data_IF_433267491890
#
_entry.id   IF_433267491890
#
_cell.length_a   1.000
_cell.length_b   1.000
_cell.length_c   1.000
_cell.angle_alpha   90.00
_cell.angle_beta   90.00
_cell.angle_gamma   90.00
#
_symmetry.space_group_name_H-M   'P 1'
#
loop_
_entity.id
_entity.type
_entity.pdbx_description
1 polymer ?
#
# COMPACT_ATOMS: atom_id res chain seq x y z
N UNK A 1 -44.99 -38.91 30.16
CA UNK A 1 -44.54 -39.66 30.94
C UNK A 1 -43.98 -41.33 30.77
N UNK A 2 -43.10 -41.62 31.08
CA UNK A 2 -42.88 -43.30 30.51
C UNK A 2 -43.59 -43.97 31.46
N UNK A 3 -44.63 -44.78 31.20
CA UNK A 3 -45.47 -45.93 31.70
C UNK A 3 -44.17 -46.91 32.09
N UNK A 4 -42.75 -47.44 31.86
CA UNK A 4 -42.02 -48.24 32.64
C UNK A 4 -41.32 -47.71 33.35
N UNK A 5 -40.75 -46.43 33.13
CA UNK A 5 -39.72 -45.71 33.84
C UNK A 5 -40.59 -44.69 34.79
N UNK A 6 -41.12 -45.02 35.72
CA UNK A 6 -41.51 -43.93 36.62
C UNK A 6 -40.75 -42.62 36.83
N UNK A 7 -41.48 -41.44 36.55
CA UNK A 7 -40.39 -39.99 36.40
C UNK A 7 -39.98 -39.77 35.53
N UNK A 8 -39.41 -40.85 34.81
CA UNK A 8 -38.73 -40.36 33.09
C UNK A 8 -39.65 -39.59 32.44
N UNK A 9 -39.09 -38.70 32.06
CA UNK A 9 -39.82 -37.60 31.00
C UNK A 9 -38.55 -37.42 30.04
N UNK A 10 -39.02 -37.04 28.33
CA UNK A 10 -38.02 -37.15 27.45
C UNK A 10 -37.32 -35.60 28.01
N UNK A 11 -35.98 -35.52 27.67
CA UNK A 11 -34.83 -34.29 27.61
C UNK A 11 -36.38 -33.06 26.77
N UNK A 12 -36.24 -32.40 27.30
CA UNK A 12 -36.61 -30.76 26.37
C UNK A 12 -35.52 -30.58 25.12
N UNK A 13 -35.51 -30.37 23.88
CA UNK A 13 -34.73 -29.93 22.85
C UNK A 13 -34.38 -28.57 23.59
N UNK A 14 -33.30 -28.51 22.94
CA UNK A 14 -32.72 -27.34 23.58
C UNK A 14 -32.68 -26.07 22.50
N UNK A 15 -33.34 -26.72 21.04
CA UNK A 15 -33.57 -25.96 20.15
C UNK A 15 -34.84 -26.30 19.73
N UNK A 16 -35.78 -25.63 19.56
CA UNK A 16 -37.04 -25.70 19.24
C UNK A 16 -37.34 -25.75 17.58
N UNK A 17 -36.50 -25.34 16.96
CA UNK A 17 -36.01 -25.18 15.44
C UNK A 17 -34.45 -25.89 15.34
N UNK A 18 -34.16 -26.79 14.78
CA UNK A 18 -32.58 -27.78 14.76
C UNK A 18 -31.88 -27.22 13.43
N UNK A 19 -32.54 -26.87 12.02
CA UNK A 19 -32.52 -25.97 10.87
C UNK A 19 -32.23 -24.76 11.50
N UNK A 20 -30.82 -24.41 11.79
CA UNK A 20 -30.24 -22.87 11.63
C UNK A 20 -30.26 -22.26 10.65
N UNK A 21 -29.85 -23.17 9.55
CA UNK A 21 -29.61 -22.33 8.18
C UNK A 21 -30.57 -21.87 7.30
N UNK A 22 -32.27 -22.42 8.08
CA UNK A 22 -33.21 -21.54 7.37
C UNK A 22 -33.74 -20.01 8.03
N UNK A 23 -33.18 -20.43 9.65
CA UNK A 23 -33.10 -18.86 10.28
C UNK A 23 -31.79 -17.68 9.79
N UNK A 24 -30.91 -18.27 9.75
CA UNK A 24 -29.58 -17.72 8.96
C UNK A 24 -29.92 -16.79 7.65
N UNK A 25 -30.83 -17.81 6.88
CA UNK A 25 -31.53 -17.22 6.04
C UNK A 25 -32.93 -16.38 5.87
N UNK A 26 -33.49 -16.48 6.87
CA UNK A 26 -34.57 -15.67 6.34
C UNK A 26 -34.28 -14.31 7.02
N UNK A 27 -35.48 -13.50 6.29
CA UNK A 27 -35.35 -11.97 5.86
C UNK A 27 -35.01 -11.00 6.67
N UNK A 28 -35.89 -11.30 8.20
CA UNK A 28 -35.73 -10.68 9.39
C UNK A 28 -34.02 -10.58 9.78
N UNK A 29 -33.56 -11.65 9.27
CA UNK A 29 -32.22 -11.99 10.11
C UNK A 29 -31.24 -11.31 8.91
N UNK A 30 -31.61 -11.37 7.60
CA UNK A 30 -30.63 -10.76 6.31
C UNK A 30 -31.12 -9.21 6.33
N UNK A 31 -32.13 -8.98 6.87
CA UNK A 31 -32.24 -7.24 6.75
C UNK A 31 -31.05 -6.82 7.81
N UNK A 32 -30.87 -7.18 8.92
CA UNK A 32 -30.24 -6.58 9.71
C UNK A 32 -28.76 -6.90 9.43
N UNK A 33 -27.76 -8.03 8.28
CA UNK A 33 -26.79 -8.15 8.14
C UNK A 33 -25.83 -7.01 7.91
N UNK A 34 -24.91 -6.77 8.11
CA UNK A 34 -23.90 -5.82 7.30
C UNK A 34 -23.96 -6.02 5.56
N UNK A 35 -24.31 -4.73 5.00
CA UNK A 35 -24.04 -4.96 3.51
C UNK A 35 -22.77 -5.60 2.82
N UNK A 36 -22.78 -6.24 1.78
CA UNK A 36 -22.04 -6.60 1.48
C UNK A 36 -20.72 -5.50 0.94
N UNK A 37 -19.70 -6.19 1.16
CA UNK A 37 -18.60 -4.60 0.47
C UNK A 37 -18.16 -5.29 -0.75
N UNK A 38 -17.64 -4.40 -1.73
CA UNK A 38 -17.21 -4.48 -2.77
C UNK A 38 -15.73 -5.60 -2.49
N UNK A 39 -15.60 -6.61 -2.97
CA UNK A 39 -14.20 -7.07 -3.10
C UNK A 39 -13.50 -6.17 -3.82
N UNK A 40 -12.11 -6.90 -3.27
CA UNK A 40 -10.98 -6.46 -3.85
C UNK A 40 -10.82 -7.38 -5.05
N UNK A 41 -9.82 -6.82 -5.99
CA UNK A 41 -9.77 -7.38 -7.60
C UNK A 41 -8.53 -8.46 -7.46
N UNK A 42 -9.22 -9.52 -7.55
CA UNK A 42 -8.57 -11.28 -7.54
C UNK A 42 -7.23 -10.43 -8.23
N UNK A 43 -6.32 -11.58 -7.66
CA UNK A 43 -4.78 -11.57 -7.95
C UNK A 43 -4.76 -11.77 -9.54
N UNK A 44 -3.52 -10.81 -9.91
CA UNK A 44 -2.95 -11.58 -11.57
C UNK A 44 -2.39 -12.84 -10.87
N UNK A 45 -2.04 -13.59 -12.35
CA UNK A 45 -1.62 -14.67 -12.83
C UNK A 45 0.35 -14.03 -12.52
N UNK A 46 0.63 -13.20 -12.52
CA UNK A 46 1.92 -12.42 -12.67
C UNK A 46 2.10 -12.17 -11.17
N UNK A 47 2.99 -12.53 -10.46
CA UNK A 47 3.49 -12.03 -9.39
C UNK A 47 3.53 -10.66 -9.15
N UNK A 48 2.94 -10.32 -7.96
CA UNK A 48 3.40 -9.00 -7.67
C UNK A 48 4.46 -8.35 -7.02
N UNK A 49 4.70 -7.04 -7.52
CA UNK A 49 5.73 -7.02 -7.36
C UNK A 49 6.49 -6.45 -5.70
N UNK A 50 7.45 -7.17 -4.75
CA UNK A 50 7.80 -7.07 -3.74
C UNK A 50 9.06 -5.98 -2.99
N UNK A 51 9.28 -5.80 -4.30
CA UNK A 51 11.22 -5.12 -3.87
C UNK A 51 10.85 -3.48 -4.83
N UNK A 52 10.61 -2.57 -3.53
CA UNK A 52 10.46 -0.82 -4.03
C UNK A 52 11.93 0.05 -4.35
N UNK A 53 12.86 -0.86 -4.17
CA UNK A 53 13.97 -0.23 -4.36
C UNK A 53 14.64 -0.34 -5.75
N UNK A 54 14.82 -1.93 -6.12
CA UNK A 54 14.79 -2.30 -7.31
C UNK A 54 13.95 -2.22 -8.13
N UNK A 55 12.45 -2.78 -7.85
CA UNK A 55 11.29 -2.77 -9.08
C UNK A 55 10.66 -1.76 -9.19
N UNK A 56 10.86 -0.94 -10.35
CA UNK A 56 10.47 0.41 -10.91
C UNK A 56 9.14 0.58 -10.58
N UNK A 57 8.57 -0.40 -11.14
CA UNK A 57 7.03 -0.21 -11.02
C UNK A 57 6.33 -0.12 -9.50
N UNK A 58 6.83 -0.97 -8.61
CA UNK A 58 6.49 -0.61 -6.98
C UNK A 58 7.33 0.60 -6.84
N UNK A 59 8.60 1.23 -7.23
CA UNK A 59 8.88 2.37 -6.56
C UNK A 59 8.16 3.68 -6.87
N UNK A 60 7.64 3.61 -8.37
CA UNK A 60 7.22 4.23 -8.86
C UNK A 60 5.83 4.84 -8.42
N UNK A 61 5.11 3.69 -7.95
CA UNK A 61 3.63 3.52 -7.25
C UNK A 61 4.06 4.46 -5.99
N UNK A 62 5.19 3.93 -5.32
CA UNK A 62 5.26 4.72 -3.79
C UNK A 62 5.20 5.86 -3.68
N UNK A 63 6.41 6.34 -4.40
CA UNK A 63 7.26 7.42 -4.77
C UNK A 63 6.76 7.64 -6.52
N UNK A 64 5.73 8.54 -7.05
CA UNK A 64 6.58 9.41 -8.55
C UNK A 64 7.04 10.26 -8.55
N UNK A 65 7.35 10.89 -7.19
CA UNK A 65 8.60 11.92 -8.09
C UNK A 65 10.09 11.40 -8.22
N UNK A 66 10.50 9.86 -7.90
CA UNK A 66 11.33 8.92 -7.77
C UNK A 66 11.40 9.24 -9.90
N UNK A 67 10.37 9.37 -10.75
CA UNK A 67 11.16 9.81 -11.80
C UNK A 67 11.55 10.72 -12.11
N UNK A 68 11.67 12.29 -11.96
CA UNK A 68 12.13 13.58 -11.81
C UNK A 68 13.36 12.95 -11.33
N UNK A 69 13.48 12.38 -9.91
CA UNK A 69 15.07 12.59 -9.39
C UNK A 69 15.90 11.82 -9.72
N UNK A 70 15.18 10.70 -10.75
CA UNK A 70 15.93 9.89 -11.25
C UNK A 70 16.49 10.88 -12.77
N UNK A 71 15.38 11.20 -13.53
CA UNK A 71 15.87 12.21 -14.72
C UNK A 71 16.95 13.56 -14.70
N UNK A 72 16.76 13.89 -13.17
CA UNK A 72 17.89 14.72 -12.68
C UNK A 72 19.18 14.30 -12.63
N UNK A 73 19.23 12.99 -11.73
CA UNK A 73 20.49 12.33 -11.55
C UNK A 73 20.83 12.31 -12.84
N UNK A 74 20.72 11.50 -14.12
CA UNK A 74 21.22 11.01 -14.90
C UNK A 74 21.99 12.46 -15.62
N UNK A 75 21.08 13.84 -15.97
CA UNK A 75 21.76 14.96 -16.24
C UNK A 75 22.76 15.71 -15.54
N UNK A 76 22.55 15.17 -14.43
CA UNK A 76 23.99 15.66 -13.48
C UNK A 76 25.26 14.72 -13.44
N UNK A 77 24.88 13.52 -13.84
CA UNK A 77 26.01 12.28 -14.13
C UNK A 77 26.49 12.20 -15.68
N UNK A 78 25.99 13.14 -16.60
CA UNK A 78 25.96 13.43 -18.07
C UNK A 78 27.75 14.01 -18.06
N UNK A 79 28.87 13.46 -18.37
CA UNK A 79 30.14 14.18 -18.90
C UNK A 79 29.92 15.50 -19.32
N UNK A 80 30.07 15.82 -20.22
CA UNK A 80 29.45 17.22 -21.23
C UNK A 80 28.75 18.33 -20.13
N UNK A 81 27.94 17.76 -19.21
CA UNK A 81 27.19 18.86 -18.70
C UNK A 81 27.90 19.26 -17.15
N UNK A 82 28.76 17.83 -16.43
CA UNK A 82 29.44 18.20 -15.15
C UNK A 82 30.65 18.52 -15.49
N UNK A 83 30.95 18.85 -16.58
CA UNK A 83 32.42 19.04 -17.35
C UNK A 83 32.42 21.27 -17.72
N UNK A 84 31.02 21.34 -18.17
CA UNK A 84 30.35 22.89 -18.25
C UNK A 84 29.96 23.47 -16.83
N UNK A 85 29.64 22.54 -15.63
CA UNK A 85 29.15 22.72 -14.58
C UNK A 85 30.76 22.99 -13.75
N UNK A 86 31.39 22.23 -13.84
CA UNK A 86 32.75 22.49 -13.38
C UNK A 86 33.83 23.39 -13.86
N UNK A 87 33.94 24.04 -15.34
CA UNK A 87 34.53 25.22 -15.66
C UNK A 87 33.33 26.68 -15.43
N UNK A 88 32.16 26.17 -15.33
CA UNK A 88 31.13 27.63 -14.42
C UNK A 88 31.57 27.88 -13.12
N UNK A 89 31.49 26.66 -12.49
CA UNK A 89 31.99 26.81 -10.97
C UNK A 89 33.00 27.68 -10.95
N UNK A 90 34.52 27.02 -11.58
CA UNK A 90 35.72 27.15 -11.11
C UNK A 90 35.67 28.76 -11.81
N UNK A 91 35.08 29.48 -12.13
CA UNK A 91 35.08 30.71 -13.10
C UNK A 91 34.48 31.56 -11.49
N UNK A 92 33.25 31.26 -11.52
CA UNK A 92 32.40 31.78 -10.30
C UNK A 92 32.79 31.86 -8.89
N UNK A 93 33.35 30.96 -8.87
CA UNK A 93 34.90 30.50 -7.47
C UNK A 93 35.90 31.73 -7.71
N UNK A 94 36.53 32.11 -8.79
CA UNK A 94 37.20 33.09 -9.13
C UNK A 94 37.02 34.63 -9.17
N UNK A 95 35.75 34.76 -9.82
CA UNK A 95 35.42 35.59 -9.46
C UNK A 95 35.17 36.49 -8.05
N UNK A 96 34.48 35.53 -7.58
CA UNK A 96 34.12 35.50 -5.81
C UNK A 96 35.42 36.16 -4.70
N UNK A 97 36.49 35.14 -5.10
CA UNK A 97 37.91 34.93 -4.56
C UNK A 97 38.33 36.54 -4.57
N UNK A 98 38.59 37.00 -6.16
CA UNK A 98 39.08 38.26 -6.58
C UNK A 98 38.21 39.39 -5.78
N UNK A 99 37.00 38.96 -5.90
CA UNK A 99 36.04 40.54 -4.81
C UNK A 99 36.21 40.70 -3.35
N UNK A 100 36.62 38.96 -2.71
CA UNK A 100 36.94 39.10 -1.30
C UNK A 100 38.56 39.45 -0.90
N UNK A 101 39.38 39.56 -1.97
CA UNK A 101 40.82 39.90 -1.99
C UNK A 101 40.36 41.51 -2.05
N UNK A 102 39.72 42.25 -2.97
CA UNK A 102 39.33 43.66 -2.88
C UNK A 102 38.97 44.42 -2.08
N UNK A 103 38.18 43.45 -1.02
CA UNK A 103 37.44 44.20 0.10
C UNK A 103 37.99 43.80 1.21
N UNK A 104 39.46 42.90 1.29
CA UNK A 104 40.33 43.21 1.73
C UNK A 104 41.13 43.95 2.00
N UNK A 105 42.06 44.82 1.08
CA UNK A 105 42.89 46.08 1.04
C UNK A 105 41.98 47.00 1.16
#
# INVERSE_FOLDING_TARGET
>A
ASVVKKGFTLPAPMLTSTDVTRILQSEEVRRVLKPKKLQTKKSSRYTSPTNGIKNRRLRLRLNPFSKKATQNAKSARNVANRDSRRKAKAVRLAKVKKSISKQKK
#
